data_IF_707884195582
#
_entry.id   IF_707884195582
#
_cell.length_a   1.000
_cell.length_b   1.000
_cell.length_c   1.000
_cell.angle_alpha   90.00
_cell.angle_beta   90.00
_cell.angle_gamma   90.00
#
_symmetry.space_group_name_H-M   'P 1'
#
loop_
_entity.id
_entity.type
_entity.pdbx_description
1 polymer ?
#
# COMPACT_ATOMS: atom_id res chain seq x y z
N UNK A 1 6.95 -13.88 36.96
CA UNK A 1 6.45 -12.52 36.32
C UNK A 1 5.38 -12.33 35.38
N UNK A 2 4.19 -12.72 35.49
CA UNK A 2 3.38 -12.88 33.65
C UNK A 2 3.45 -12.14 32.48
N UNK A 3 4.14 -12.26 31.90
CA UNK A 3 4.09 -11.88 30.59
C UNK A 3 2.40 -10.30 30.83
N UNK A 4 1.52 -11.54 30.14
CA UNK A 4 0.60 -11.07 30.08
C UNK A 4 0.37 -9.50 31.31
N UNK A 5 0.69 -9.54 32.13
CA UNK A 5 0.63 -8.26 33.22
C UNK A 5 1.27 -6.76 33.03
N UNK A 6 2.51 -7.72 32.68
CA UNK A 6 3.35 -6.10 32.38
C UNK A 6 2.82 -5.39 30.89
N UNK A 7 1.70 -6.52 30.07
CA UNK A 7 1.56 -6.08 28.86
C UNK A 7 0.76 -5.08 28.83
N UNK A 8 -1.16 -5.33 30.01
CA UNK A 8 -1.86 -4.74 30.05
C UNK A 8 -1.43 -3.34 30.73
N UNK A 9 -0.05 -3.64 31.83
CA UNK A 9 -0.35 -1.85 32.51
C UNK A 9 0.32 -0.99 31.38
N UNK A 10 0.60 -1.04 30.21
CA UNK A 10 0.78 -0.50 29.15
C UNK A 10 -0.39 0.61 27.67
N UNK A 11 -1.34 0.14 28.60
CA UNK A 11 -2.55 0.62 27.84
C UNK A 11 -3.37 1.55 28.55
N UNK A 12 -4.06 2.59 28.38
CA UNK A 12 -4.83 3.35 29.41
C UNK A 12 -5.77 2.62 29.82
N UNK A 13 -5.97 3.46 31.10
CA UNK A 13 -7.00 3.36 32.44
C UNK A 13 -8.16 3.06 32.01
N UNK A 14 -8.50 3.36 30.95
CA UNK A 14 -10.06 3.26 30.04
C UNK A 14 -10.12 1.81 29.26
N UNK A 15 -9.04 1.99 28.61
CA UNK A 15 -9.32 0.67 27.90
C UNK A 15 -8.79 -0.37 28.70
N UNK A 16 -7.96 -0.28 29.78
CA UNK A 16 -7.78 -1.50 30.77
C UNK A 16 -9.54 -2.08 31.24
N UNK A 17 -9.58 -1.01 31.82
CA UNK A 17 -11.47 -0.93 32.21
C UNK A 17 -12.30 -1.80 31.47
N UNK A 18 -12.55 -1.81 30.15
CA UNK A 18 -13.13 -2.14 28.65
C UNK A 18 -12.26 -3.40 29.20
N UNK A 19 -10.93 -3.95 28.59
CA UNK A 19 -10.79 -5.94 28.42
C UNK A 19 -11.36 -6.06 29.33
N UNK A 20 -10.63 -5.78 31.06
CA UNK A 20 -11.58 -6.29 32.28
C UNK A 20 -12.94 -6.81 32.49
N UNK A 21 -13.61 -5.51 31.97
CA UNK A 21 -15.06 -5.99 32.35
C UNK A 21 -15.56 -7.35 31.30
N UNK A 22 -14.86 -6.78 30.12
CA UNK A 22 -15.66 -8.06 29.28
C UNK A 22 -14.39 -9.40 29.05
N UNK A 23 -13.45 -9.34 30.10
CA UNK A 23 -13.08 -10.67 30.14
C UNK A 23 -13.59 -11.68 31.48
N UNK A 24 -13.90 -10.59 32.17
CA UNK A 24 -14.85 -11.18 34.05
C UNK A 24 -16.06 -11.17 32.88
N UNK A 25 -16.98 -10.72 32.02
CA UNK A 25 -17.80 -11.33 31.59
C UNK A 25 -17.99 -12.31 31.41
N UNK A 26 -16.85 -12.72 30.08
CA UNK A 26 -16.70 -14.33 29.45
C UNK A 26 -16.04 -15.60 30.46
N UNK A 27 -15.17 -14.87 31.93
CA UNK A 27 -14.99 -15.77 32.34
C UNK A 27 -16.21 -16.31 33.73
N UNK A 28 -17.68 -15.79 33.49
CA UNK A 28 -18.77 -16.09 34.40
C UNK A 28 -19.33 -16.80 33.40
N UNK A 29 -19.18 -17.18 32.26
CA UNK A 29 -20.60 -18.25 31.40
C UNK A 29 -20.19 -19.42 32.00
N UNK A 30 -20.85 -19.78 32.58
CA UNK A 30 -21.10 -21.13 32.98
C UNK A 30 -22.12 -22.36 32.33
N UNK A 31 -22.46 -21.72 31.02
CA UNK A 31 -23.17 -22.93 30.03
C UNK A 31 -23.32 -22.90 28.93
N UNK A 32 -23.81 -23.34 28.03
CA UNK A 32 -23.28 -23.58 26.75
C UNK A 32 -23.25 -22.04 25.59
N UNK A 33 -21.89 -21.87 25.48
CA UNK A 33 -20.83 -20.78 25.10
C UNK A 33 -22.33 -19.78 24.27
N UNK A 34 -22.87 -20.73 23.19
CA UNK A 34 -24.28 -19.60 22.22
C UNK A 34 -25.04 -19.01 23.27
N UNK A 35 -25.40 -19.48 24.26
CA UNK A 35 -27.24 -18.82 24.58
C UNK A 35 -26.33 -17.63 25.92
N UNK A 36 -25.29 -17.81 25.97
CA UNK A 36 -24.00 -16.76 27.28
C UNK A 36 -24.02 -15.77 26.63
N UNK A 37 -23.19 -16.02 25.11
CA UNK A 37 -22.97 -14.71 23.85
C UNK A 37 -24.08 -13.97 23.37
N UNK A 38 -25.38 -14.34 23.73
CA UNK A 38 -26.74 -13.53 22.77
C UNK A 38 -26.93 -12.91 24.08
N UNK A 39 -27.40 -13.66 25.42
CA UNK A 39 -27.33 -12.37 26.38
C UNK A 39 -26.29 -11.58 26.43
N UNK A 40 -24.63 -11.39 26.70
CA UNK A 40 -23.84 -10.70 26.38
C UNK A 40 -24.48 -9.69 25.23
N UNK A 41 -24.56 -9.80 24.14
CA UNK A 41 -24.95 -8.51 23.12
C UNK A 41 -25.57 -8.20 23.17
N UNK A 42 -26.97 -8.63 23.84
CA UNK A 42 -28.24 -7.83 24.15
C UNK A 42 -27.71 -6.67 25.19
N UNK A 43 -27.16 -7.14 26.47
CA UNK A 43 -26.65 -6.70 27.64
C UNK A 43 -25.90 -5.20 27.44
N UNK A 44 -24.61 -5.44 26.67
CA UNK A 44 -23.39 -4.74 25.98
C UNK A 44 -24.21 -3.72 24.38
N UNK A 45 -24.72 -4.01 23.60
CA UNK A 45 -25.09 -3.51 22.63
C UNK A 45 -24.36 -3.76 21.35
N UNK A 46 -23.47 -4.90 22.06
CA UNK A 46 -22.49 -5.49 20.60
C UNK A 46 -23.52 -6.29 19.94
N UNK A 47 -23.17 -5.85 18.17
CA UNK A 47 -23.33 -6.98 17.83
C UNK A 47 -23.24 -8.47 18.09
N UNK A 48 -23.78 -9.86 17.92
CA UNK A 48 -24.04 -11.34 18.43
C UNK A 48 -22.83 -11.10 16.86
N UNK A 49 -22.41 -11.39 16.15
CA UNK A 49 -20.49 -11.65 15.57
C UNK A 49 -19.46 -11.32 16.48
N UNK A 50 -19.42 -9.64 16.68
CA UNK A 50 -18.47 -9.28 17.20
C UNK A 50 -18.45 -9.88 18.92
N UNK A 51 -19.29 -10.00 19.17
CA UNK A 51 -19.00 -10.93 20.82
C UNK A 51 -18.75 -12.50 20.71
N UNK A 52 -18.98 -13.05 19.33
CA UNK A 52 -18.27 -14.22 18.69
C UNK A 52 -17.05 -14.27 18.98
N UNK A 53 -16.15 -12.81 18.47
CA UNK A 53 -15.50 -12.70 17.72
C UNK A 53 -14.27 -12.50 19.32
N UNK A 54 -14.47 -12.10 19.43
CA UNK A 54 -14.34 -11.24 21.04
C UNK A 54 -13.89 -12.55 21.91
N UNK A 55 -14.74 -13.32 22.08
CA UNK A 55 -15.10 -14.24 23.06
C UNK A 55 -13.79 -15.41 22.49
N UNK A 56 -13.86 -15.76 21.32
CA UNK A 56 -12.63 -16.71 20.88
C UNK A 56 -11.14 -15.85 20.68
N UNK A 57 -11.16 -15.19 20.41
CA UNK A 57 -10.54 -14.47 21.02
C UNK A 57 -9.53 -14.48 22.32
N UNK A 58 -10.46 -14.21 23.28
CA UNK A 58 -10.12 -14.05 24.79
C UNK A 58 -9.90 -15.64 24.97
N UNK A 59 -10.49 -16.40 24.35
CA UNK A 59 -10.23 -17.66 24.72
C UNK A 59 -8.65 -18.41 24.25
N UNK A 60 -8.43 -17.72 23.60
CA UNK A 60 -7.03 -18.17 22.76
C UNK A 60 -5.64 -17.30 23.59
N UNK A 61 -6.04 -16.58 24.10
CA UNK A 61 -4.86 -15.04 24.25
C UNK A 61 -4.77 -14.26 25.59
N UNK A 62 -6.24 -14.69 26.42
CA UNK A 62 -6.58 -14.21 27.37
C UNK A 62 -7.17 -12.65 27.44
N UNK A 63 -7.03 -12.20 28.66
CA UNK A 63 -7.34 -10.19 28.53
C UNK A 63 -7.04 -9.54 27.17
N UNK A 64 -5.39 -9.85 27.07
CA UNK A 64 -5.06 -9.81 25.84
C UNK A 64 -5.15 -9.81 24.27
N UNK A 65 -5.82 -10.96 24.45
CA UNK A 65 -6.82 -10.87 22.97
C UNK A 65 -8.08 -10.06 22.78
N UNK A 66 -8.24 -9.38 24.01
CA UNK A 66 -9.53 -8.31 23.78
C UNK A 66 -9.20 -6.78 23.44
N UNK A 67 -8.20 -6.61 23.74
CA UNK A 67 -7.40 -5.50 23.16
C UNK A 67 -8.04 -4.61 21.71
N UNK A 68 -7.79 -3.55 22.05
CA UNK A 68 -8.49 -3.19 21.09
C UNK A 68 -7.42 -2.77 19.38
N UNK A 69 -6.61 -3.56 18.91
CA UNK A 69 -5.58 -3.20 17.99
C UNK A 69 -5.56 -2.11 17.13
N UNK A 70 -6.66 -1.86 16.34
CA UNK A 70 -6.84 -0.08 16.15
C UNK A 70 -6.24 0.95 16.82
N UNK A 71 -6.55 0.76 18.13
CA UNK A 71 -6.27 2.38 19.51
C UNK A 71 -5.05 1.70 19.48
N UNK A 72 -4.30 0.12 19.91
CA UNK A 72 -3.08 -0.10 20.24
C UNK A 72 -2.26 -1.21 19.20
N UNK A 73 -1.87 -0.53 17.90
CA UNK A 73 -1.13 -1.27 17.06
C UNK A 73 -0.44 -2.48 17.45
N UNK A 74 0.38 -1.47 19.01
CA UNK A 74 1.67 -3.08 19.27
C UNK A 74 0.96 -4.13 19.89
N UNK A 75 -0.38 -4.41 20.44
CA UNK A 75 -1.05 -5.54 20.43
C UNK A 75 -1.65 -5.93 19.63
N UNK A 76 -1.31 -5.93 18.34
CA UNK A 76 -2.10 -6.28 17.00
C UNK A 76 -1.67 -7.94 17.25
N UNK A 77 -2.48 -8.64 17.20
CA UNK A 77 -1.72 -10.80 16.81
C UNK A 77 -0.94 -10.56 15.81
N UNK A 78 -1.06 -10.18 14.54
CA UNK A 78 0.21 -9.57 13.24
C UNK A 78 1.58 -9.26 13.81
N UNK A 79 1.46 -8.24 15.42
CA UNK A 79 2.78 -7.68 15.66
C UNK A 79 2.84 -8.65 16.69
N UNK A 80 2.15 -9.40 17.47
CA UNK A 80 2.96 -10.36 18.07
C UNK A 80 3.27 -11.53 18.85
N UNK A 81 3.23 -12.30 16.99
CA UNK A 81 3.38 -13.43 16.97
C UNK A 81 4.10 -13.36 15.73
N UNK A 82 4.50 -12.75 14.49
CA UNK A 82 5.59 -12.55 13.63
C UNK A 82 6.79 -11.80 14.01
N UNK A 83 7.86 -13.30 14.34
CA UNK A 83 8.90 -13.25 14.14
C UNK A 83 9.36 -12.37 13.19
N UNK A 84 9.96 -11.13 13.37
CA UNK A 84 10.22 -10.16 12.29
C UNK A 84 11.23 -10.49 11.56
N UNK A 85 11.13 -11.00 10.19
CA UNK A 85 12.42 -11.41 9.51
C UNK A 85 13.26 -10.97 9.28
N UNK A 86 14.68 -11.24 9.58
CA UNK A 86 15.97 -10.46 9.64
C UNK A 86 15.89 -9.82 8.65
N UNK A 87 16.27 -8.67 8.76
CA UNK A 87 17.01 -7.90 7.15
C UNK A 87 17.98 -8.85 6.57
N UNK A 88 19.20 -9.64 6.97
CA UNK A 88 19.51 -10.70 6.72
C UNK A 88 19.02 -12.05 6.05
N UNK A 89 18.03 -12.36 6.49
CA UNK A 89 17.12 -13.32 5.48
C UNK A 89 16.85 -12.86 4.20
N UNK A 90 16.26 -11.58 4.53
CA UNK A 90 15.72 -10.50 2.91
C UNK A 90 16.96 -10.36 2.12
N UNK A 91 17.75 -10.09 2.79
CA UNK A 91 19.60 -9.91 2.02
C UNK A 91 20.26 -11.09 1.47
N UNK A 92 19.66 -11.87 1.79
CA UNK A 92 19.58 -13.23 1.20
C UNK A 92 18.56 -13.75 0.18
N UNK A 93 17.15 -13.38 0.89
CA UNK A 93 16.39 -13.44 -0.79
C UNK A 93 17.00 -12.75 -1.70
N UNK A 94 17.14 -11.62 -1.64
CA UNK A 94 17.55 -10.78 -2.59
C UNK A 94 18.64 -11.30 -3.76
N UNK A 95 19.44 -12.14 -2.94
CA UNK A 95 20.53 -12.90 -3.59
C UNK A 95 19.98 -13.95 -4.40
N UNK A 96 19.04 -14.50 -4.22
CA UNK A 96 18.66 -15.56 -4.57
C UNK A 96 17.70 -15.10 -6.01
N UNK A 97 16.85 -13.83 -5.37
CA UNK A 97 16.32 -13.00 -7.03
C UNK A 97 17.42 -12.95 -7.76
N UNK A 98 18.45 -12.63 -7.59
CA UNK A 98 19.40 -12.15 -8.69
C UNK A 98 19.69 -13.48 -9.20
N UNK A 99 20.23 -14.44 -8.34
CA UNK A 99 20.80 -15.75 -9.07
C UNK A 99 19.25 -16.44 -10.29
N UNK A 100 18.50 -16.09 -9.74
CA UNK A 100 17.27 -16.57 -10.78
C UNK A 100 16.99 -15.51 -11.70
N UNK A 101 17.54 -14.65 -11.78
CA UNK A 101 17.33 -13.98 -13.51
C UNK A 101 15.98 -13.35 -13.84
N UNK A 102 14.40 -13.67 -13.43
CA UNK A 102 13.27 -13.44 -13.87
C UNK A 102 12.33 -13.66 -13.65
N UNK A 103 12.28 -14.51 -12.10
CA UNK A 103 10.81 -14.70 -11.22
C UNK A 103 11.35 -14.80 -9.96
N UNK A 104 11.51 -13.72 -9.03
CA UNK A 104 11.19 -13.95 -7.78
C UNK A 104 10.79 -14.80 -6.92
N UNK A 105 9.39 -15.33 -7.80
CA UNK A 105 8.76 -16.51 -6.93
C UNK A 105 9.49 -17.61 -7.14
N UNK A 106 10.41 -17.94 -7.83
CA UNK A 106 10.81 -19.25 -7.64
C UNK A 106 12.35 -19.17 -6.67
N UNK A 107 12.65 -17.67 -6.82
CA UNK A 107 13.72 -17.53 -5.66
C UNK A 107 12.95 -17.85 -4.21
N UNK A 108 11.62 -17.26 -4.11
CA UNK A 108 11.35 -18.01 -2.59
C UNK A 108 11.03 -19.42 -2.73
N UNK A 109 10.69 -19.99 -4.09
CA UNK A 109 10.54 -21.50 -3.18
C UNK A 109 11.68 -22.21 -2.90
N UNK A 110 12.55 -21.36 -4.01
CA UNK A 110 14.85 -22.14 -2.98
C UNK A 110 14.52 -21.81 -1.76
N UNK A 111 14.29 -20.59 -1.18
CA UNK A 111 14.25 -19.97 0.40
C UNK A 111 13.53 -20.99 0.61
N UNK A 112 12.31 -21.35 0.62
CA UNK A 112 11.43 -21.75 1.59
C UNK A 112 12.37 -23.36 1.44
N UNK A 113 12.62 -23.91 0.40
CA UNK A 113 13.23 -25.68 -0.02
C UNK A 113 14.36 -25.65 1.19
N UNK A 114 15.34 -24.08 0.71
CA UNK A 114 16.35 -24.64 1.91
C UNK A 114 16.21 -24.61 3.57
N UNK A 115 15.02 -23.52 3.29
CA UNK A 115 14.40 -24.02 5.03
C UNK A 115 14.40 -25.14 5.44
N UNK A 116 13.76 -25.56 4.63
CA UNK A 116 13.26 -27.12 4.98
C UNK A 116 14.30 -28.16 5.40
N UNK A 117 14.97 -28.17 4.28
CA UNK A 117 16.56 -28.97 4.26
C UNK A 117 17.79 -28.55 5.37
N UNK A 118 16.93 -27.53 6.06
CA UNK A 118 17.81 -27.38 6.85
C UNK A 118 19.06 -26.32 6.97
N UNK A 119 19.20 -25.80 5.96
CA UNK A 119 20.07 -24.66 5.01
C UNK A 119 20.38 -23.84 6.19
N UNK A 120 21.76 -23.41 5.88
CA UNK A 120 22.52 -22.14 6.70
C UNK A 120 21.85 -20.48 6.22
N UNK A 121 21.10 -20.11 6.56
CA UNK A 121 20.31 -19.09 5.65
C UNK A 121 20.58 -17.86 7.15
N UNK A 122 20.84 -16.99 6.35
CA UNK A 122 21.91 -15.90 7.27
C UNK A 122 20.51 -15.24 7.95
N UNK A 123 20.21 -14.51 8.95
CA UNK A 123 19.49 -14.91 10.05
C UNK A 123 18.55 -15.32 10.77
N UNK A 124 18.70 -16.61 10.38
CA UNK A 124 17.99 -17.53 11.15
C UNK A 124 18.42 -18.20 12.27
N UNK A 125 18.29 -18.31 13.29
CA UNK A 125 18.94 -18.81 14.82
C UNK A 125 19.20 -20.32 14.51
N UNK A 126 20.68 -20.99 14.63
CA UNK A 126 20.53 -22.37 14.82
C UNK A 126 19.21 -22.81 15.27
N UNK A 127 18.98 -23.92 15.62
CA UNK A 127 18.44 -24.94 16.29
C UNK A 127 16.41 -24.46 15.98
N UNK A 128 16.24 -23.29 15.03
CA UNK A 128 14.46 -23.06 14.66
C UNK A 128 14.33 -24.04 14.00
N UNK A 129 13.44 -24.13 14.17
CA UNK A 129 12.22 -25.59 14.33
C UNK A 129 12.10 -25.54 12.47
N UNK A 130 12.21 -26.53 11.83
CA UNK A 130 12.09 -27.10 10.39
C UNK A 130 10.69 -27.54 9.76
N UNK A 131 9.63 -27.73 10.80
CA UNK A 131 8.75 -28.64 10.70
C UNK A 131 7.52 -27.74 9.56
N UNK A 132 7.69 -26.64 9.74
CA UNK A 132 7.14 -25.72 9.08
C UNK A 132 7.75 -24.06 8.90
N UNK A 133 6.85 -23.46 7.74
CA UNK A 133 8.19 -22.07 7.72
C UNK A 133 7.55 -21.10 9.24
N UNK A 134 8.60 -19.88 9.38
CA UNK A 134 7.99 -19.69 10.36
C UNK A 134 7.04 -18.27 9.75
N UNK A 135 6.61 -17.89 10.90
CA UNK A 135 5.76 -16.72 11.13
C UNK A 135 6.00 -15.24 9.98
N UNK A 136 5.05 -15.14 9.33
CA UNK A 136 5.38 -13.99 8.24
C UNK A 136 6.27 -14.33 6.98
N UNK A 137 6.64 -15.47 7.58
CA UNK A 137 7.35 -15.97 5.78
C UNK A 137 6.54 -16.44 4.75
N UNK A 138 5.93 -15.20 4.07
CA UNK A 138 4.78 -15.49 2.74
C UNK A 138 5.86 -14.51 1.76
N UNK A 139 5.34 -15.26 0.98
CA UNK A 139 5.56 -14.21 -0.77
C UNK A 139 5.25 -13.04 -0.86
N UNK A 140 3.97 -12.52 0.12
CA UNK A 140 3.69 -10.98 0.35
C UNK A 140 4.62 -10.50 0.90
N UNK A 141 5.18 -10.80 2.24
CA UNK A 141 6.28 -10.25 2.77
C UNK A 141 7.31 -10.30 2.12
N UNK A 142 8.15 -10.82 1.11
CA UNK A 142 9.10 -11.13 0.78
C UNK A 142 9.25 -10.06 -0.36
N UNK A 143 7.86 -10.42 -1.48
CA UNK A 143 8.06 -9.58 -2.37
C UNK A 143 8.23 -7.86 -2.55
N UNK A 144 7.65 -7.36 -1.14
CA UNK A 144 8.30 -6.27 -0.99
C UNK A 144 9.67 -5.83 -0.72
N UNK A 145 10.44 -6.70 -0.50
CA UNK A 145 11.39 -6.56 -0.32
C UNK A 145 12.16 -7.28 -1.21
N UNK A 146 11.31 -7.59 -2.13
CA UNK A 146 13.00 -8.03 -3.28
C UNK A 146 13.41 -7.10 -4.48
N UNK A 147 13.94 -7.46 -5.12
CA UNK A 147 14.87 -6.16 -5.85
C UNK A 147 13.88 -5.87 -7.14
N UNK A 148 14.14 -4.45 -7.20
CA UNK A 148 13.49 -3.73 -8.77
C UNK A 148 13.84 -4.53 -9.96
N UNK A 149 13.24 -4.17 -10.98
CA UNK A 149 13.24 -4.51 -11.84
C UNK A 149 14.90 -3.61 -12.63
N UNK A 150 14.99 -2.42 -12.80
CA UNK A 150 16.21 -1.61 -12.59
C UNK A 150 17.47 -3.08 -12.13
N UNK A 151 17.05 -3.16 -10.57
CA UNK A 151 18.30 -3.67 -10.13
C UNK A 151 18.63 -5.51 -10.49
N UNK A 152 17.33 -5.76 -10.71
CA UNK A 152 18.03 -7.08 -11.77
C UNK A 152 18.03 -7.43 -13.05
N UNK A 153 17.80 -6.34 -14.03
CA UNK A 153 18.10 -5.96 -15.23
C UNK A 153 19.40 -5.41 -14.95
N UNK A 154 19.99 -4.58 -14.01
CA UNK A 154 21.30 -4.03 -13.86
C UNK A 154 22.47 -5.44 -13.60
N UNK A 155 21.80 -6.07 -12.58
CA UNK A 155 22.77 -7.32 -12.18
C UNK A 155 23.25 -7.83 -13.20
N UNK A 156 22.25 -8.55 -14.00
CA UNK A 156 22.41 -9.44 -15.39
C UNK A 156 23.00 -8.64 -16.63
N UNK A 157 22.64 -7.88 -16.57
CA UNK A 157 23.38 -6.88 -18.17
C UNK A 157 24.32 -5.31 -18.08
N UNK A 158 24.58 -5.21 -16.68
CA UNK A 158 25.33 -3.49 -16.41
C UNK A 158 24.03 -2.73 -15.92
N UNK A 159 24.40 -1.44 -15.45
CA UNK A 159 23.74 -0.58 -15.74
C UNK A 159 23.46 0.29 -17.13
N UNK A 160 23.73 -0.16 -18.34
CA UNK A 160 23.74 0.48 -19.16
C UNK A 160 22.32 -0.20 -19.73
N UNK A 161 22.55 -1.69 -19.73
CA UNK A 161 21.41 -2.36 -20.24
C UNK A 161 19.61 -1.87 -19.45
N UNK A 162 20.22 -1.39 -17.95
CA UNK A 162 19.10 -1.20 -17.47
C UNK A 162 18.66 -0.19 -17.59
N UNK A 163 18.66 1.26 -18.64
CA UNK A 163 19.05 2.64 -18.33
C UNK A 163 17.23 2.73 -18.86
N UNK A 164 16.37 2.06 -19.25
CA UNK A 164 15.05 1.90 -19.66
C UNK A 164 14.01 1.97 -17.92
N UNK A 165 14.43 1.11 -17.06
CA UNK A 165 13.93 0.93 -16.20
C UNK A 165 14.37 2.30 -15.06
N UNK A 166 15.43 3.43 -14.93
CA UNK A 166 15.90 4.20 -14.03
C UNK A 166 14.36 4.78 -14.52
N UNK A 167 14.29 6.12 -13.23
CA UNK A 167 14.07 6.99 -13.24
C UNK A 167 14.11 8.29 -14.02
N UNK A 168 13.23 8.56 -15.49
CA UNK A 168 13.30 9.28 -16.01
C UNK A 168 14.13 10.65 -15.44
N UNK A 169 14.49 11.25 -15.63
CA UNK A 169 15.55 12.54 -15.46
C UNK A 169 15.97 13.24 -16.46
N UNK A 170 15.29 14.06 -16.96
CA UNK A 170 16.29 14.94 -17.92
C UNK A 170 17.45 15.89 -17.59
N UNK A 171 18.80 15.03 -17.45
CA UNK A 171 19.60 15.93 -17.01
C UNK A 171 20.21 17.20 -18.24
N UNK A 172 19.45 16.99 -19.07
CA UNK A 172 19.53 18.61 -20.34
C UNK A 172 18.82 18.31 -21.26
N UNK A 173 18.13 19.70 -21.53
CA UNK A 173 17.15 19.76 -22.72
C UNK A 173 17.59 20.35 -24.02
N UNK A 174 18.75 20.02 -24.23
CA UNK A 174 19.20 20.85 -25.44
C UNK A 174 18.98 19.59 -26.39
N UNK A 175 18.45 20.04 -27.57
CA UNK A 175 17.85 19.55 -28.92
C UNK A 175 16.68 19.14 -28.64
N UNK A 176 15.78 19.55 -27.50
CA UNK A 176 14.68 19.33 -27.41
C UNK A 176 13.85 20.61 -28.15
N UNK A 177 12.43 20.37 -28.66
CA UNK A 177 11.55 21.63 -29.16
C UNK A 177 10.50 21.78 -28.35
N UNK A 178 10.17 22.99 -28.01
CA UNK A 178 8.68 22.88 -27.35
C UNK A 178 7.82 22.28 -28.00
N UNK A 179 6.61 21.97 -27.13
CA UNK A 179 5.63 21.01 -27.30
C UNK A 179 6.21 19.47 -27.53
N UNK A 180 7.70 18.93 -27.86
CA UNK A 180 7.83 17.80 -28.37
C UNK A 180 7.78 17.09 -27.09
N UNK A 181 7.68 17.48 -25.75
CA UNK A 181 7.41 16.44 -24.78
C UNK A 181 6.50 16.87 -23.53
N UNK A 182 5.92 16.25 -23.23
CA UNK A 182 4.81 16.30 -22.13
C UNK A 182 5.04 15.85 -21.02
N UNK A 183 5.11 16.78 -19.44
CA UNK A 183 5.15 15.74 -18.41
C UNK A 183 3.35 15.87 -17.86
N UNK A 184 2.61 14.84 -17.04
CA UNK A 184 1.94 15.31 -16.20
C UNK A 184 1.83 14.60 -14.61
N UNK A 185 1.66 15.35 -14.23
CA UNK A 185 1.80 15.03 -12.66
C UNK A 185 0.54 15.50 -11.62
N UNK A 186 0.46 14.62 -10.84
CA UNK A 186 -1.04 14.74 -9.80
C UNK A 186 -0.47 15.36 -8.53
N UNK A 187 -0.67 17.05 -7.99
CA UNK A 187 -0.08 17.82 -6.64
C UNK A 187 -1.46 17.86 -6.22
N UNK A 188 -1.22 17.51 -4.95
CA UNK A 188 -2.29 18.12 -3.65
C UNK A 188 -2.03 19.45 -3.19
N UNK A 189 -2.98 20.60 -3.34
CA UNK A 189 -2.79 21.66 -2.71
C UNK A 189 -2.78 21.37 -1.47
N UNK A 190 -1.95 22.38 -0.72
CA UNK A 190 -2.11 22.42 0.86
C UNK A 190 -2.68 23.41 1.36
N UNK A 191 -4.20 23.75 0.58
CA UNK A 191 -5.08 24.66 0.91
C UNK A 191 -6.44 24.01 0.73
N UNK A 192 -6.98 24.18 2.06
CA UNK A 192 -8.75 23.90 2.34
C UNK A 192 -9.45 25.12 1.20
N UNK A 193 -10.03 24.81 0.70
CA UNK A 193 -11.36 25.65 0.21
C UNK A 193 -12.31 25.14 0.61
N UNK A 194 -13.78 25.79 0.37
CA UNK A 194 -15.12 25.65 0.44
C UNK A 194 -15.48 25.77 -0.49
N UNK A 195 -16.17 24.49 -0.69
CA UNK A 195 -17.56 24.17 -1.79
C UNK A 195 -18.47 24.76 -1.44
N UNK A 196 -19.02 25.65 -2.00
CA UNK A 196 -20.22 26.58 -1.86
C UNK A 196 -21.06 25.83 -2.09
N UNK A 197 -21.90 24.89 -2.79
CA UNK A 197 -22.94 24.40 -2.76
C UNK A 197 -23.26 23.55 -2.08
N UNK A 198 -21.92 22.74 -1.20
CA UNK A 198 -21.87 22.02 -0.70
C UNK A 198 -22.04 21.80 0.98
N UNK A 199 -21.36 23.37 1.20
CA UNK A 199 -20.59 23.82 2.68
C UNK A 199 -19.54 22.43 2.87
N UNK A 200 -18.95 22.33 2.05
CA UNK A 200 -17.70 21.32 2.56
C UNK A 200 -16.01 21.81 2.30
N UNK A 201 -15.58 21.36 3.25
CA UNK A 201 -14.01 21.69 3.46
C UNK A 201 -13.66 20.84 2.65
N UNK A 202 -12.47 21.61 1.47
CA UNK A 202 -11.79 20.34 0.93
C UNK A 202 -10.39 20.51 0.17
N UNK A 203 -9.63 19.64 0.45
CA UNK A 203 -8.65 20.01 -0.50
C UNK A 203 -8.27 19.52 -1.82
N UNK A 204 -8.07 20.61 -3.17
CA UNK A 204 -8.27 19.82 -4.01
C UNK A 204 -7.04 19.79 -4.71
N UNK A 205 -7.06 18.34 -5.81
CA UNK A 205 -6.09 17.98 -6.14
C UNK A 205 -5.78 18.60 -7.80
N UNK A 206 -4.76 19.04 -8.09
CA UNK A 206 -4.39 19.20 -9.66
C UNK A 206 -3.74 18.12 -10.24
N UNK A 207 -4.59 18.01 -11.39
CA UNK A 207 -3.38 17.51 -12.88
C UNK A 207 -2.96 18.26 -13.84
N UNK A 208 -1.65 18.52 -13.48
CA UNK A 208 -0.60 19.48 -14.18
C UNK A 208 -0.15 19.03 -15.35
N UNK A 209 0.28 19.95 -16.63
CA UNK A 209 0.71 19.87 -17.75
C UNK A 209 1.88 20.76 -18.10
N UNK A 210 2.93 20.29 -17.94
CA UNK A 210 4.08 20.74 -18.10
C UNK A 210 4.88 20.33 -19.49
N UNK A 211 5.73 21.45 -20.02
CA UNK A 211 6.81 21.46 -21.34
C UNK A 211 7.61 21.01 -20.51
N UNK A 212 8.67 20.05 -21.14
CA UNK A 212 9.83 19.80 -21.09
C UNK A 212 10.94 20.80 -21.72
N UNK A 213 10.78 21.04 -22.63
CA UNK A 213 11.66 22.20 -22.85
C UNK A 213 11.67 23.23 -22.55
N UNK A 214 10.22 23.80 -21.94
CA UNK A 214 10.61 25.67 -21.44
C UNK A 214 10.06 25.09 -19.94
N UNK A 215 9.95 23.82 -19.37
CA UNK A 215 9.53 23.72 -17.56
C UNK A 215 8.83 24.63 -17.75
N UNK A 216 7.76 25.08 -18.04
CA UNK A 216 6.52 26.00 -18.19
C UNK A 216 5.54 24.70 -17.80
N UNK A 217 4.61 25.33 -16.48
CA UNK A 217 3.03 24.78 -16.20
C UNK A 217 2.49 25.27 -17.12
N UNK A 218 2.17 25.17 -18.14
CA UNK A 218 1.13 25.87 -19.14
C UNK A 218 -0.43 25.06 -19.13
N UNK A 219 -0.87 24.19 -18.18
CA UNK A 219 -2.35 23.61 -18.26
C UNK A 219 -2.48 22.95 -17.48
N UNK A 220 -3.71 22.88 -16.49
CA UNK A 220 -4.05 22.70 -15.44
C UNK A 220 -5.49 21.78 -15.13
N UNK A 221 -5.62 20.58 -14.94
CA UNK A 221 -7.46 19.85 -13.89
C UNK A 221 -7.35 20.69 -12.80
N UNK A 222 -8.05 21.30 -12.23
CA UNK A 222 -8.19 21.50 -10.92
C UNK A 222 -9.46 20.26 -10.26
N UNK A 223 -9.82 19.37 -9.48
CA UNK A 223 -10.78 18.97 -8.81
C UNK A 223 -10.88 18.56 -7.58
N UNK A 224 -12.02 19.19 -7.00
CA UNK A 224 -11.93 19.24 -5.29
C UNK A 224 -12.51 17.73 -4.87
N UNK A 225 -11.86 17.59 -3.78
CA UNK A 225 -12.24 16.00 -2.80
C UNK A 225 -13.36 15.70 -2.45
N UNK A 226 -14.46 16.15 -3.05
CA UNK A 226 -15.53 15.98 -2.07
C UNK A 226 -16.07 14.71 -1.41
N UNK A 227 -16.72 14.99 -0.28
CA UNK A 227 -17.33 13.96 0.04
C UNK A 227 -18.77 13.60 -0.63
N UNK A 228 -18.85 12.48 -0.40
CA UNK A 228 -20.41 11.80 -1.30
C UNK A 228 -20.99 11.27 0.04
N UNK A 229 -22.47 11.16 -0.32
CA UNK A 229 -23.28 10.62 0.81
C UNK A 229 -23.13 9.16 1.09
N UNK A 230 -22.54 8.48 0.23
CA UNK A 230 -21.93 7.01 0.61
C UNK A 230 -20.58 7.26 1.74
N UNK A 231 -19.89 8.33 1.74
CA UNK A 231 -18.73 8.65 2.77
C UNK A 231 -17.73 8.45 2.07
N UNK A 232 -17.68 8.23 0.67
CA UNK A 232 -16.35 8.07 0.12
C UNK A 232 -16.06 9.29 -0.70
N UNK A 233 -15.25 9.27 -1.53
CA UNK A 233 -14.12 10.68 -1.37
C UNK A 233 -14.21 11.03 -3.56
N UNK A 234 -14.27 11.97 -4.16
CA UNK A 234 -14.61 11.87 -5.60
C UNK A 234 -12.60 12.30 -5.52
N UNK A 235 -11.86 11.72 -6.07
CA UNK A 235 -10.73 11.77 -6.76
C UNK A 235 -10.35 12.27 -8.22
N UNK A 236 -9.54 13.02 -8.94
CA UNK A 236 -8.77 12.95 -9.70
C UNK A 236 -9.19 11.30 -10.73
N UNK A 237 -9.48 11.08 -12.01
CA UNK A 237 -9.42 9.67 -12.49
C UNK A 237 -9.31 10.43 -13.92
N UNK A 238 -9.19 9.28 -14.60
CA UNK A 238 -9.02 9.48 -16.15
C UNK A 238 -9.52 9.62 -17.33
N UNK A 239 -10.89 9.99 -16.73
CA UNK A 239 -11.60 11.40 -17.56
C UNK A 239 -11.17 12.58 -17.08
N UNK A 240 -10.63 12.79 -16.05
CA UNK A 240 -9.96 14.32 -16.17
C UNK A 240 -8.45 14.51 -16.67
N UNK A 241 -8.15 13.35 -17.60
CA UNK A 241 -6.70 13.56 -18.20
C UNK A 241 -7.37 13.46 -19.34
N UNK A 242 -8.32 13.03 -19.80
CA UNK A 242 -9.24 12.90 -21.49
C UNK A 242 -9.37 14.46 -21.43
N UNK A 243 -10.06 15.29 -20.58
CA UNK A 243 -10.82 16.47 -20.67
C UNK A 243 -9.47 17.15 -20.95
N UNK A 244 -8.37 17.26 -19.88
CA UNK A 244 -6.71 17.70 -20.32
C UNK A 244 -6.17 18.10 -21.29
N UNK A 245 -6.15 16.27 -21.51
CA UNK A 245 -5.38 16.55 -23.23
C UNK A 245 -6.08 17.06 -24.15
N UNK A 246 -7.55 17.03 -24.33
CA UNK A 246 -8.52 17.43 -25.10
C UNK A 246 -8.72 19.11 -25.67
N UNK A 247 -8.11 19.97 -24.14
CA UNK A 247 -8.27 20.82 -23.68
C UNK A 247 -6.68 21.64 -24.15
N UNK A 248 -5.80 21.08 -23.87
CA UNK A 248 -4.41 21.04 -24.09
C UNK A 248 -4.31 20.99 -25.96
N UNK A 249 -4.62 19.60 -26.89
CA UNK A 249 -4.56 19.68 -28.03
C UNK A 249 -5.39 20.16 -28.62
N UNK A 250 -6.70 20.68 -28.06
CA UNK A 250 -7.61 22.02 -28.80
C UNK A 250 -7.07 23.60 -28.77
N UNK A 251 -6.60 23.87 -27.67
CA UNK A 251 -5.56 24.88 -27.37
C UNK A 251 -4.52 25.19 -28.52
N UNK A 252 -3.56 24.21 -28.77
CA UNK A 252 -1.92 24.65 -28.85
C UNK A 252 -1.86 23.09 -30.00
N UNK A 253 -2.65 22.86 -30.25
CA UNK A 253 -2.53 21.38 -31.56
C UNK A 253 -1.14 20.61 -30.69
N UNK A 254 -0.44 19.77 -31.41
CA UNK A 254 0.95 18.64 -31.53
C UNK A 254 1.59 19.34 -32.16
N UNK A 255 2.73 19.09 -31.43
CA UNK A 255 4.21 19.25 -32.34
C UNK A 255 4.56 18.78 -33.61
N UNK A 256 4.66 19.42 -34.94
CA UNK A 256 5.05 18.66 -36.23
C UNK A 256 5.94 17.36 -36.21
N UNK A 257 6.65 17.25 -35.48
CA UNK A 257 7.57 16.00 -35.08
C UNK A 257 6.88 15.12 -34.45
N UNK A 258 6.02 14.98 -33.98
CA UNK A 258 5.34 14.53 -33.38
C UNK A 258 5.12 14.87 -31.73
N UNK A 259 4.65 15.04 -30.43
CA UNK A 259 4.05 15.16 -29.29
C UNK A 259 4.69 13.48 -28.58
N UNK A 260 5.18 13.45 -27.47
CA UNK A 260 5.39 12.52 -26.23
C UNK A 260 4.97 12.69 -24.95
N UNK A 261 3.61 12.40 -24.60
CA UNK A 261 3.09 12.22 -23.33
C UNK A 261 3.79 11.45 -22.71
N UNK A 262 4.41 12.05 -21.40
CA UNK A 262 4.96 11.04 -20.35
C UNK A 262 3.61 11.02 -19.25
N UNK A 263 3.16 9.78 -18.78
CA UNK A 263 2.15 9.58 -18.14
C UNK A 263 2.69 8.54 -16.95
N UNK A 264 2.07 8.78 -15.74
CA UNK A 264 2.39 8.02 -15.03
C UNK A 264 1.32 6.53 -14.65
N UNK A 265 1.73 5.52 -14.07
CA UNK A 265 1.23 3.93 -13.66
C UNK A 265 -0.01 4.50 -12.56
N UNK A 266 -0.55 5.87 -12.61
CA UNK A 266 -2.02 6.53 -11.44
C UNK A 266 -3.04 7.03 -11.63
N UNK A 267 -2.82 8.24 -11.48
CA UNK A 267 -4.03 9.39 -12.07
C UNK A 267 -4.08 9.81 -13.29
N UNK A 268 -2.39 10.30 -13.66
CA UNK A 268 -2.03 11.12 -14.32
C UNK A 268 -1.50 9.78 -16.05
N UNK A 269 -2.68 8.87 -16.23
CA UNK A 269 -2.66 8.16 -17.10
C UNK A 269 -4.21 8.01 -17.75
N UNK A 270 -4.06 7.19 -19.17
CA UNK A 270 -4.74 7.54 -20.29
C UNK A 270 -4.88 5.92 -20.77
N UNK A 271 -6.16 5.75 -21.34
CA UNK A 271 -6.06 4.20 -21.45
C UNK A 271 -5.42 3.75 -23.41
N UNK A 272 -4.81 2.74 -23.29
CA UNK A 272 -4.59 2.90 -24.89
C UNK A 272 -5.13 3.03 -25.59
N UNK A 273 -6.73 2.89 -25.81
CA UNK A 273 -7.80 3.17 -26.86
C UNK A 273 -8.00 4.89 -26.61
N UNK A 274 -7.69 5.44 -25.88
CA UNK A 274 -7.40 6.78 -25.77
C UNK A 274 -6.21 7.31 -26.65
N UNK A 275 -5.24 7.09 -26.40
CA UNK A 275 -3.97 7.07 -26.73
C UNK A 275 -4.18 7.14 -28.36
N UNK A 276 -4.57 5.90 -28.70
CA UNK A 276 -4.94 5.61 -30.27
C UNK A 276 -5.55 6.10 -31.25
N UNK A 277 -6.65 6.67 -30.19
CA UNK A 277 -7.85 7.77 -30.71
C UNK A 277 -7.11 9.11 -31.24
N UNK A 278 -6.84 9.49 -30.22
CA UNK A 278 -5.54 10.69 -30.22
C UNK A 278 -4.67 10.75 -31.35
N UNK A 279 -3.71 9.70 -31.37
CA UNK A 279 -2.75 9.15 -32.40
C UNK A 279 -3.18 9.71 -34.23
N UNK A 280 -4.80 8.78 -33.72
CA UNK A 280 -5.50 8.61 -35.46
C UNK A 280 -5.78 10.35 -35.60
N UNK A 281 -5.94 11.26 -34.76
CA UNK A 281 -6.86 11.80 -35.19
C UNK A 281 -5.66 13.26 -35.33
N UNK A 282 -4.52 13.12 -34.81
CA UNK A 282 -3.16 14.04 -35.20
C UNK A 282 -2.44 13.57 -36.10
N UNK A 283 -2.97 12.68 -37.06
CA UNK A 283 -2.09 12.40 -38.02
C UNK A 283 -0.74 11.10 -37.97
#
# INVERSE_FOLDING_TARGET
MNFEILSLARIPEADRAEVQTLADIFAAITGPATHGLKKIAADTGLGFGTVVTKYYAWKRSGAAGLINAARHPDFAPSRRLAEKVSNETYGYFKTLCVENGRKCRTAFKKLCREFFTGADIPGVPHGTGRARLPQGWTYSNFSRHAPSKFELKAARQGLRAAAEYRPLVYTTRREMYFFQELQFDDVWHDVETVMIDRSQRVRPQQLGAMDVFSACLFDWCIKPRVRRDDETRTNLNPNDMLFLLAAIFGKYGHHPKGTRLNLEAGTATASDAVIDLIHRLSG
#
